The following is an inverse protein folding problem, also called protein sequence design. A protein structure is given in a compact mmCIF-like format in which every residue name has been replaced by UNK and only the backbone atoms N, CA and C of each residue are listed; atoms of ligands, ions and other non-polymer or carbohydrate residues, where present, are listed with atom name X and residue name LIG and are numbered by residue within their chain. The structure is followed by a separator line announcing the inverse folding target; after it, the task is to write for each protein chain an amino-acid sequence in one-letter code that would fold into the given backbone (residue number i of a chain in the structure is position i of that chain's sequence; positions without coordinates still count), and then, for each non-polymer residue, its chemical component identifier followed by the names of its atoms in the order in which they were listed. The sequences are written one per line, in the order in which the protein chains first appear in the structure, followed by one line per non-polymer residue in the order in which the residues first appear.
data_IF_371956605627
#
_entry.id   IF_371956605627
#
_cell.length_a   1.000
_cell.length_b   1.000
_cell.length_c   1.000
_cell.angle_alpha   90.00
_cell.angle_beta   90.00
_cell.angle_gamma   90.00
#
_symmetry.space_group_name_H-M   'P 1'
#
loop_
_entity.id
_entity.type
_entity.pdbx_description
1 polymer ?
#
# COMPACT_ATOMS: atom_id res chain seq x y z
N UNK A 1 27.78 -19.25 -30.73
CA UNK A 1 26.85 -20.06 -30.65
C UNK A 1 25.74 -18.79 -29.94
N UNK A 2 25.51 -18.18 -30.72
CA UNK A 2 24.16 -17.06 -30.68
C UNK A 2 22.91 -17.71 -30.89
N UNK A 3 23.12 -18.49 -31.76
CA UNK A 3 21.45 -18.78 -32.51
C UNK A 3 20.38 -19.08 -31.00
N UNK A 4 20.58 -19.52 -29.93
CA UNK A 4 19.44 -19.72 -28.97
C UNK A 4 19.14 -18.28 -28.54
N UNK A 5 19.87 -17.48 -28.58
CA UNK A 5 19.40 -15.87 -27.69
C UNK A 5 18.22 -15.64 -28.65
N UNK A 6 18.65 -15.07 -29.95
CA UNK A 6 17.87 -15.08 -30.95
C UNK A 6 16.81 -15.73 -31.38
N UNK A 7 16.53 -16.73 -31.00
CA UNK A 7 15.40 -17.95 -31.22
C UNK A 7 14.48 -17.24 -30.06
N UNK A 8 15.40 -17.24 -29.35
CA UNK A 8 14.29 -17.08 -27.83
C UNK A 8 13.89 -15.83 -27.96
N UNK A 9 14.27 -14.89 -28.25
CA UNK A 9 13.65 -13.62 -28.79
C UNK A 9 12.99 -13.26 -29.72
N UNK A 10 13.09 -14.04 -30.96
CA UNK A 10 11.69 -14.20 -31.61
C UNK A 10 10.63 -15.29 -30.91
N UNK A 11 10.83 -15.91 -30.21
CA UNK A 11 9.98 -16.66 -29.61
C UNK A 11 8.92 -15.37 -28.91
N UNK A 12 9.66 -15.11 -28.28
CA UNK A 12 8.72 -14.00 -27.30
C UNK A 12 8.08 -13.33 -28.37
N UNK A 13 8.84 -12.56 -28.99
CA UNK A 13 7.76 -11.50 -29.88
C UNK A 13 6.90 -12.19 -30.60
N UNK A 14 6.97 -13.27 -31.47
CA UNK A 14 5.74 -13.86 -31.68
C UNK A 14 4.28 -14.50 -30.42
N UNK A 15 4.98 -14.52 -29.76
CA UNK A 15 4.12 -14.72 -28.17
C UNK A 15 3.60 -13.76 -27.57
N UNK A 16 4.46 -12.59 -27.84
CA UNK A 16 3.49 -11.42 -27.60
C UNK A 16 2.45 -10.45 -28.22
N UNK A 17 2.89 -11.22 -29.85
CA UNK A 17 1.94 -10.67 -30.82
C UNK A 17 0.88 -11.93 -31.19
N UNK A 18 0.96 -12.89 -30.82
CA UNK A 18 -0.30 -13.91 -30.67
C UNK A 18 -1.03 -13.54 -29.39
N UNK A 19 -0.68 -12.93 -28.41
CA UNK A 19 -1.22 -12.57 -27.11
C UNK A 19 -1.98 -11.51 -27.58
N UNK A 20 -1.62 -10.27 -28.19
CA UNK A 20 -2.24 -8.91 -28.71
C UNK A 20 -3.38 -9.56 -29.61
N UNK A 21 -2.90 -10.68 -30.65
CA UNK A 21 -3.90 -11.17 -31.78
C UNK A 21 -5.27 -11.56 -30.77
N UNK A 22 -5.07 -12.27 -29.62
CA UNK A 22 -6.02 -13.60 -29.40
C UNK A 22 -6.72 -12.63 -27.99
N UNK A 23 -6.18 -10.80 -27.99
CA UNK A 23 -6.75 -10.02 -27.27
C UNK A 23 -8.58 -10.31 -27.45
N UNK A 24 -9.93 -10.52 -26.98
CA UNK A 24 -10.62 -10.45 -27.35
C UNK A 24 -11.29 -8.92 -27.44
N UNK A 25 -10.65 -7.97 -28.16
CA UNK A 25 -11.05 -6.21 -28.26
C UNK A 25 -12.37 -6.00 -28.46
N UNK A 26 -12.74 -7.15 -28.88
CA UNK A 26 -14.17 -7.03 -29.86
C UNK A 26 -15.84 -7.30 -28.66
N UNK A 27 -14.89 -8.02 -27.74
CA UNK A 27 -15.95 -8.03 -26.47
C UNK A 27 -16.46 -7.15 -25.81
N UNK A 28 -17.52 -6.82 -25.49
CA UNK A 28 -18.35 -6.24 -24.47
C UNK A 28 -18.05 -6.42 -23.47
N UNK A 29 -17.80 -7.38 -23.12
CA UNK A 29 -17.53 -7.74 -21.60
C UNK A 29 -15.79 -7.05 -20.86
N UNK A 30 -14.65 -7.17 -22.40
CA UNK A 30 -13.29 -6.80 -22.22
C UNK A 30 -13.21 -5.37 -22.20
N UNK A 31 -14.08 -4.73 -22.83
CA UNK A 31 -14.50 -2.96 -22.96
C UNK A 31 -14.80 -2.38 -21.38
N UNK A 32 -15.82 -2.95 -20.64
CA UNK A 32 -16.43 -2.88 -19.94
C UNK A 32 -15.09 -2.78 -18.88
N UNK A 33 -14.34 -4.28 -18.64
CA UNK A 33 -13.77 -4.48 -17.83
C UNK A 33 -12.71 -3.61 -17.63
N UNK A 34 -12.12 -3.16 -18.53
CA UNK A 34 -11.00 -2.25 -18.93
C UNK A 34 -10.86 -0.99 -18.46
N UNK A 35 -12.23 -0.57 -19.18
CA UNK A 35 -13.08 1.10 -18.47
C UNK A 35 -13.42 0.76 -17.32
N UNK A 36 -13.88 0.15 -16.26
CA UNK A 36 -13.68 -0.02 -14.77
C UNK A 36 -12.58 -0.10 -13.74
N UNK A 37 -11.82 -0.70 -14.50
CA UNK A 37 -10.48 -0.44 -13.98
C UNK A 37 -10.03 0.81 -13.63
N UNK A 38 -9.85 1.25 -15.48
CA UNK A 38 -9.43 2.59 -15.36
C UNK A 38 -10.34 3.90 -14.53
N UNK A 39 -11.21 3.77 -14.30
CA UNK A 39 -11.61 4.37 -13.64
C UNK A 39 -11.99 4.30 -12.03
N UNK A 40 -11.77 2.87 -11.44
CA UNK A 40 -11.86 2.11 -10.33
C UNK A 40 -10.40 3.11 -9.40
N UNK A 41 -9.16 2.83 -10.41
CA UNK A 41 -7.79 2.58 -9.87
C UNK A 41 -7.72 5.00 -10.53
N UNK A 42 -8.40 5.34 -11.18
CA UNK A 42 -8.63 6.79 -11.16
C UNK A 42 -8.93 7.08 -9.99
N UNK A 43 -9.77 7.38 -9.42
CA UNK A 43 -10.90 7.45 -8.36
C UNK A 43 -9.98 7.05 -6.60
N UNK A 44 -9.31 5.90 -6.82
CA UNK A 44 -8.64 5.53 -5.90
C UNK A 44 -7.23 6.05 -5.22
N UNK A 45 -6.61 6.53 -6.53
CA UNK A 45 -5.59 7.39 -6.40
C UNK A 45 -5.61 8.87 -6.17
N UNK A 46 -6.41 9.57 -7.06
CA UNK A 46 -6.67 10.80 -6.29
C UNK A 46 -7.76 11.14 -5.23
N UNK A 47 -8.59 10.06 -4.55
CA UNK A 47 -9.61 10.30 -3.41
C UNK A 47 -8.73 9.44 -2.64
N UNK A 48 -8.46 8.33 -2.47
CA UNK A 48 -8.40 7.33 -1.23
C UNK A 48 -7.21 7.51 -0.95
N UNK A 49 -6.06 7.62 -2.11
CA UNK A 49 -4.74 7.63 -0.98
C UNK A 49 -4.05 8.80 -0.87
N UNK A 50 -4.57 10.01 -1.39
CA UNK A 50 -4.24 11.27 -0.64
C UNK A 50 -4.83 11.70 0.52
N UNK A 51 -6.44 11.20 0.48
CA UNK A 51 -6.88 11.97 1.96
C UNK A 51 -6.61 10.53 2.78
N UNK A 52 -5.88 9.57 2.85
CA UNK A 52 -5.43 8.35 3.87
C UNK A 52 -3.91 8.65 4.25
N UNK A 53 -3.18 8.58 3.18
CA UNK A 53 -1.41 8.63 3.34
C UNK A 53 -1.14 10.00 3.97
N UNK A 54 -1.57 11.42 3.10
CA UNK A 54 -1.10 12.67 3.63
C UNK A 54 -1.32 13.13 5.12
N UNK A 55 -2.46 12.85 5.71
CA UNK A 55 -2.60 12.80 7.31
C UNK A 55 -2.16 11.52 7.69
N UNK A 56 -1.62 10.52 7.68
CA UNK A 56 -1.24 9.33 7.93
C UNK A 56 0.51 9.79 8.50
N UNK A 57 0.82 10.40 7.39
CA UNK A 57 2.55 10.47 7.85
C UNK A 57 2.66 11.53 8.16
N UNK A 58 2.01 12.98 7.93
CA UNK A 58 1.82 13.81 9.02
C UNK A 58 1.66 13.60 10.21
N UNK A 59 0.83 12.89 11.07
CA UNK A 59 0.80 12.03 12.24
C UNK A 59 2.13 11.40 12.91
N UNK A 60 1.94 10.19 12.10
CA UNK A 60 3.30 9.62 11.80
C UNK A 60 4.60 10.27 12.35
N UNK A 61 4.94 11.81 11.48
CA UNK A 61 5.95 12.47 11.67
C UNK A 61 6.21 13.33 12.56
N UNK A 62 4.65 13.68 13.56
CA UNK A 62 4.62 14.56 14.92
C UNK A 62 5.09 13.32 16.02
N UNK A 63 4.60 12.49 15.75
CA UNK A 63 4.87 11.23 17.04
C UNK A 63 6.22 10.73 16.96
N UNK A 64 6.56 10.69 15.55
CA UNK A 64 7.77 10.25 15.86
C UNK A 64 9.62 11.18 16.50
N UNK A 65 8.90 12.40 16.76
CA UNK A 65 9.23 13.33 17.30
C UNK A 65 9.21 13.56 18.85
N UNK A 66 7.97 13.71 19.36
CA UNK A 66 7.40 13.77 20.21
C UNK A 66 7.35 12.81 21.65
N UNK A 67 7.21 11.16 20.57
CA UNK A 67 7.42 10.06 21.67
C UNK A 67 8.50 9.48 21.83
N UNK A 68 9.01 9.62 22.63
CA UNK A 68 10.27 8.59 23.20
C UNK A 68 9.85 7.54 23.46
N UNK A 69 10.30 6.17 23.21
CA UNK A 69 9.90 4.93 23.36
C UNK A 69 10.19 4.77 24.93
N UNK A 70 11.42 5.27 25.78
CA UNK A 70 11.87 5.36 26.42
C UNK A 70 10.98 5.60 27.58
N UNK A 71 10.46 6.77 26.96
CA UNK A 71 9.49 7.40 28.00
C UNK A 71 8.25 6.55 28.11
N UNK A 72 7.78 5.46 27.15
CA UNK A 72 6.58 4.97 27.03
C UNK A 72 6.78 3.65 28.49
N UNK A 73 8.13 2.93 27.88
CA UNK A 73 8.50 1.62 28.90
C UNK A 73 8.41 2.01 30.61
N UNK A 74 8.71 3.46 30.47
CA UNK A 74 8.97 3.94 31.92
C UNK A 74 7.41 4.28 32.60
N UNK A 75 6.50 4.34 31.69
CA UNK A 75 5.15 4.17 32.21
C UNK A 75 4.19 2.75 32.54
N UNK A 76 5.13 1.94 32.02
CA UNK A 76 4.79 0.30 31.75
C UNK A 76 5.64 -0.30 33.16
N UNK A 77 6.39 0.70 33.96
CA UNK A 77 7.08 0.22 34.86
C UNK A 77 6.04 -0.55 36.47
N UNK A 78 6.55 -1.13 37.23
CA UNK A 78 5.07 -1.97 38.43
C UNK A 78 4.86 -1.10 39.37
N UNK A 79 5.49 0.57 39.02
CA UNK A 79 4.86 1.36 40.06
C UNK A 79 3.59 2.49 39.60
N UNK A 80 3.87 1.85 37.81
CA UNK A 80 2.80 3.07 37.62
C UNK A 80 1.10 2.82 37.90
N UNK A 81 0.32 3.92 37.34
CA UNK A 81 -0.83 4.38 38.43
C UNK A 81 -1.77 3.22 36.89
N UNK A 82 -2.64 2.53 37.27
CA UNK A 82 -3.63 1.71 36.22
C UNK A 82 -3.94 2.79 34.93
N UNK A 83 -4.40 3.50 35.60
CA UNK A 83 -5.42 4.66 34.75
C UNK A 83 -4.43 5.81 33.89
N UNK A 84 -3.21 5.80 33.87
CA UNK A 84 -1.96 6.44 33.07
C UNK A 84 -1.43 5.64 31.99
N UNK A 85 -1.40 3.67 32.50
CA UNK A 85 -0.57 2.92 31.91
C UNK A 85 -1.71 2.90 30.71
N UNK A 86 -2.97 3.14 30.98
CA UNK A 86 -4.12 2.24 29.87
C UNK A 86 -4.33 3.71 29.06
N UNK A 87 -4.42 5.02 29.16
CA UNK A 87 -4.59 5.99 28.53
C UNK A 87 -2.79 5.82 27.55
N UNK A 88 -1.47 6.11 27.69
CA UNK A 88 -0.67 5.72 27.24
C UNK A 88 -0.77 4.78 26.12
N UNK A 89 -1.06 3.45 26.88
CA UNK A 89 -1.10 1.88 25.89
C UNK A 89 -2.26 2.08 24.52
N UNK A 90 -3.13 2.82 24.58
CA UNK A 90 -4.56 2.90 23.77
C UNK A 90 -4.44 3.92 22.85
N UNK A 91 -3.86 5.21 23.55
CA UNK A 91 -3.09 6.25 22.61
C UNK A 91 -1.82 5.30 21.97
N UNK A 92 -0.33 5.05 22.34
CA UNK A 92 0.51 4.35 21.42
C UNK A 92 0.02 3.17 20.61
N UNK A 93 -1.35 2.17 20.91
CA UNK A 93 -1.38 1.16 20.40
C UNK A 93 -2.19 1.73 18.62
N UNK A 94 -3.27 2.79 19.11
CA UNK A 94 -4.23 3.50 17.88
C UNK A 94 -2.68 3.85 16.98
N UNK A 95 -1.68 4.62 17.30
CA UNK A 95 -0.69 5.00 16.70
C UNK A 95 -0.10 4.15 15.71
N UNK A 96 0.33 2.95 16.58
CA UNK A 96 0.96 1.60 15.63
C UNK A 96 0.42 1.15 14.80
N UNK A 97 -1.05 0.51 15.09
CA UNK A 97 -2.35 0.21 13.91
C UNK A 97 -2.35 0.90 13.03
N UNK A 98 -2.25 2.22 13.13
CA UNK A 98 -2.23 3.42 11.87
C UNK A 98 -1.33 3.12 11.00
N UNK A 99 -0.22 3.15 11.32
CA UNK A 99 1.38 3.24 10.77
C UNK A 99 1.35 1.83 10.29
N UNK A 100 1.29 0.96 11.09
CA UNK A 100 1.16 -0.58 10.73
C UNK A 100 0.25 -1.14 9.26
N UNK A 101 -1.18 -0.13 9.46
CA UNK A 101 -2.21 -0.64 8.27
C UNK A 101 -2.00 -0.25 7.00
N UNK A 102 -1.17 1.21 7.18
CA UNK A 102 -1.08 2.05 6.26
C UNK A 102 0.39 1.49 5.18
N UNK A 103 1.02 0.27 5.05
CA UNK A 103 1.95 -0.20 4.58
C UNK A 103 1.43 -1.66 4.02
#
# INVERSE_FOLDING_TARGET
MEVRKEFKILIIMVAVFLGLFFLPLESQVFNTAIDATFDLSRWYAREHVILCLLPAFLIAGVISVFVSQASVIKYFGARAKKWVAYTVAAVSGTILAVCSCTI
#
